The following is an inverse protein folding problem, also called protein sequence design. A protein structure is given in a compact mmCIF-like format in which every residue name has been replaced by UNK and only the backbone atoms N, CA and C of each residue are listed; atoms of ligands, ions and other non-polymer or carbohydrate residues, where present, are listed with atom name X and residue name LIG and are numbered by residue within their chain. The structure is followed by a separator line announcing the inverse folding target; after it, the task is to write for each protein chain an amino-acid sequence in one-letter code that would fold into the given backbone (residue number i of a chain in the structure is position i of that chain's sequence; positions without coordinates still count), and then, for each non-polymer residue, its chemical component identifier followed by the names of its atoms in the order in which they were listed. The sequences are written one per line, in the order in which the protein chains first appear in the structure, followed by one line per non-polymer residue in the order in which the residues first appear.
data_IF_034980211434
#
_entry.id   IF_034980211434
#
_cell.length_a   1.000
_cell.length_b   1.000
_cell.length_c   1.000
_cell.angle_alpha   90.00
_cell.angle_beta   90.00
_cell.angle_gamma   90.00
#
_symmetry.space_group_name_H-M   'P 1'
#
loop_
_entity.id
_entity.type
_entity.pdbx_description
1 polymer ?
#
# COMPACT_ATOMS: atom_id res chain seq x y z
N UNK A 1 4.25 -10.69 32.20
CA UNK A 1 4.64 -9.92 31.29
C UNK A 1 5.55 -10.95 30.65
N UNK A 2 5.17 -10.48 29.44
CA UNK A 2 6.10 -11.29 28.39
C UNK A 2 7.27 -11.15 27.70
N UNK A 3 7.69 -11.37 27.12
CA UNK A 3 8.89 -11.45 26.25
C UNK A 3 9.31 -12.00 24.75
N UNK A 4 9.72 -10.24 23.89
CA UNK A 4 10.09 -11.12 23.12
C UNK A 4 11.45 -12.13 23.04
N UNK A 5 11.87 -13.06 22.31
CA UNK A 5 12.75 -13.29 21.97
C UNK A 5 13.51 -14.32 20.49
N UNK A 6 14.20 -14.26 20.15
CA UNK A 6 14.81 -14.74 18.53
C UNK A 6 14.55 -16.24 18.97
N UNK A 7 14.15 -16.82 18.01
CA UNK A 7 13.65 -17.89 17.43
C UNK A 7 14.93 -18.87 17.78
N UNK A 8 16.19 -18.51 17.15
CA UNK A 8 17.31 -19.02 17.01
C UNK A 8 18.29 -19.31 18.63
N UNK A 9 18.05 -18.21 18.94
CA UNK A 9 18.71 -18.32 20.30
C UNK A 9 17.51 -19.32 21.30
N UNK A 10 16.14 -18.95 21.22
CA UNK A 10 15.44 -20.14 22.03
C UNK A 10 16.06 -21.87 21.53
N UNK A 11 16.24 -22.04 20.51
CA UNK A 11 16.16 -23.08 19.92
C UNK A 11 17.90 -23.72 20.37
N UNK A 12 18.85 -23.25 19.98
CA UNK A 12 19.79 -23.57 20.56
C UNK A 12 21.62 -22.33 20.63
N UNK A 13 20.61 -21.45 21.31
CA UNK A 13 21.49 -20.50 21.54
C UNK A 13 22.67 -19.90 20.91
N UNK A 14 22.48 -19.82 19.55
CA UNK A 14 23.57 -19.53 18.45
C UNK A 14 23.48 -17.95 18.02
N UNK A 15 22.39 -16.95 18.79
CA UNK A 15 22.37 -15.42 18.53
C UNK A 15 22.43 -15.03 19.84
N UNK A 16 23.77 -14.33 19.64
CA UNK A 16 24.03 -13.63 20.94
C UNK A 16 23.00 -12.32 20.81
N UNK A 17 22.43 -11.65 19.93
CA UNK A 17 21.18 -10.70 19.45
C UNK A 17 20.89 -9.78 20.27
N UNK A 18 19.31 -9.36 20.26
CA UNK A 18 19.17 -8.20 21.58
C UNK A 18 18.76 -8.73 22.86
N UNK A 19 19.08 -10.41 22.98
CA UNK A 19 18.90 -10.89 24.45
C UNK A 19 17.02 -11.04 24.70
N UNK A 20 16.91 -10.51 25.88
CA UNK A 20 14.97 -10.92 26.06
C UNK A 20 14.71 -9.14 26.08
N UNK A 21 13.66 -8.70 25.06
CA UNK A 21 13.20 -7.85 25.34
C UNK A 21 11.73 -7.29 26.18
N UNK A 22 11.40 -7.37 27.04
CA UNK A 22 10.21 -7.13 27.66
C UNK A 22 9.46 -6.78 26.87
N UNK A 23 7.92 -7.13 26.75
CA UNK A 23 7.22 -7.06 25.51
C UNK A 23 6.36 -5.56 26.13
N UNK A 24 5.63 -5.23 26.73
CA UNK A 24 5.40 -4.20 27.88
C UNK A 24 6.00 -2.80 26.97
N UNK A 25 7.35 -2.93 27.26
CA UNK A 25 8.00 -1.83 27.10
C UNK A 25 8.10 -1.70 26.27
N UNK A 26 8.61 -2.58 24.87
CA UNK A 26 8.28 -2.75 23.76
C UNK A 26 7.57 -2.20 22.59
N UNK A 27 6.51 -2.92 23.16
CA UNK A 27 5.53 -2.52 22.47
C UNK A 27 4.90 -0.83 22.77
N UNK A 28 5.06 -0.68 23.86
CA UNK A 28 4.64 0.81 23.90
C UNK A 28 5.91 1.71 23.42
N UNK A 29 7.18 1.18 23.22
CA UNK A 29 8.18 2.10 22.28
C UNK A 29 8.02 2.38 20.84
N UNK A 30 7.33 1.01 20.40
CA UNK A 30 7.05 0.97 18.66
C UNK A 30 6.06 2.14 18.39
N UNK A 31 4.78 1.51 19.74
CA UNK A 31 3.41 2.74 19.28
C UNK A 31 3.89 4.29 19.32
N UNK A 32 4.61 4.40 20.22
CA UNK A 32 5.45 5.68 20.36
C UNK A 32 6.09 6.36 18.77
N UNK A 33 7.00 5.33 18.56
CA UNK A 33 7.44 5.65 17.19
C UNK A 33 6.71 5.71 15.98
N UNK A 34 5.56 4.75 16.36
CA UNK A 34 4.16 4.86 14.73
C UNK A 34 3.53 6.11 15.23
N UNK A 35 3.08 6.67 16.44
CA UNK A 35 2.80 8.23 16.33
C UNK A 35 3.40 9.13 15.59
N UNK A 36 4.88 9.14 16.31
CA UNK A 36 5.78 10.21 15.96
C UNK A 36 5.73 10.54 14.23
N UNK A 37 6.21 8.83 13.47
CA UNK A 37 6.30 8.66 12.33
C UNK A 37 4.92 8.83 11.43
N UNK A 38 4.08 8.88 11.93
CA UNK A 38 2.47 9.09 10.86
C UNK A 38 2.29 10.47 10.85
N UNK A 39 2.60 11.02 12.21
CA UNK A 39 2.49 12.60 12.51
C UNK A 39 3.25 13.06 11.57
N UNK A 40 4.82 12.80 10.76
CA UNK A 40 5.42 13.45 10.51
C UNK A 40 5.13 13.37 8.79
N UNK A 41 4.89 12.13 8.72
CA UNK A 41 3.96 11.91 7.47
C UNK A 41 2.66 12.77 7.01
N UNK A 42 1.61 12.90 7.96
CA UNK A 42 0.78 13.65 8.00
C UNK A 42 1.21 15.42 7.73
N UNK A 43 2.20 15.77 8.21
CA UNK A 43 2.88 16.98 8.40
C UNK A 43 3.32 17.44 7.19
N UNK A 44 3.95 16.51 6.52
CA UNK A 44 4.99 16.25 4.77
C UNK A 44 3.44 16.14 3.69
N UNK A 45 2.59 15.46 3.99
CA UNK A 45 1.52 15.39 3.09
C UNK A 45 0.63 16.13 3.29
N UNK A 46 0.69 17.19 3.76
CA UNK A 46 -0.57 18.29 4.62
C UNK A 46 -2.02 17.83 3.75
N UNK A 47 -3.00 17.63 4.69
CA UNK A 47 -4.23 17.63 4.63
C UNK A 47 -5.43 17.89 2.89
N UNK A 48 -4.30 17.53 1.87
CA UNK A 48 -5.05 17.94 0.68
C UNK A 48 -5.35 16.84 0.41
N UNK A 49 -6.31 15.92 -0.15
CA UNK A 49 -6.55 15.10 -1.23
C UNK A 49 -6.15 15.60 -2.48
N UNK A 50 -4.89 15.53 -2.55
CA UNK A 50 -3.71 15.96 -3.91
C UNK A 50 -3.94 13.91 -4.38
N UNK A 51 -4.95 13.84 -5.12
CA UNK A 51 -4.95 12.89 -5.89
C UNK A 51 -4.15 13.04 -6.62
N UNK A 52 -3.08 12.12 -6.76
CA UNK A 52 -1.67 12.00 -7.38
C UNK A 52 -2.02 12.25 -8.79
N UNK A 53 -1.54 13.58 -9.72
CA UNK A 53 -2.35 13.55 -10.66
C UNK A 53 -1.41 13.11 -12.09
N UNK A 54 -0.67 12.21 -11.60
CA UNK A 54 -0.67 11.10 -13.01
C UNK A 54 -1.46 10.11 -12.99
N UNK A 55 -2.00 9.70 -11.39
CA UNK A 55 -2.71 8.27 -11.31
C UNK A 55 -4.48 9.20 -11.66
N UNK A 56 -4.43 10.54 -11.80
CA UNK A 56 -5.94 10.45 -11.97
C UNK A 56 -5.71 10.64 -13.40
N UNK A 57 -4.87 10.88 -14.58
CA UNK A 57 -4.37 11.35 -15.54
C UNK A 57 -4.66 9.79 -16.67
N UNK A 58 -3.81 8.71 -15.73
CA UNK A 58 -4.03 7.24 -16.18
C UNK A 58 -5.47 6.96 -15.67
N UNK A 59 -6.19 7.32 -14.84
CA UNK A 59 -7.53 7.21 -14.86
C UNK A 59 -8.38 7.23 -15.85
N UNK A 60 -8.23 8.37 -16.26
CA UNK A 60 -8.71 9.01 -17.01
C UNK A 60 -8.72 8.59 -18.66
N UNK A 61 -7.42 7.92 -18.79
CA UNK A 61 -6.87 8.05 -20.12
C UNK A 61 -7.77 6.36 -20.27
N UNK A 62 -7.70 5.79 -18.86
CA UNK A 62 -8.22 4.05 -19.02
C UNK A 62 -9.42 4.28 -19.58
N UNK A 63 -10.67 4.85 -18.85
CA UNK A 63 -11.65 5.41 -19.28
C UNK A 63 -12.46 5.70 -20.68
N UNK A 64 -10.91 6.65 -21.49
CA UNK A 64 -11.01 6.17 -23.01
C UNK A 64 -11.04 5.58 -23.70
N UNK A 65 -9.89 4.68 -23.53
CA UNK A 65 -9.49 3.67 -23.61
C UNK A 65 -10.78 2.66 -24.14
N UNK A 66 -11.28 2.30 -22.94
CA UNK A 66 -11.90 1.76 -22.34
C UNK A 66 -13.64 1.96 -23.20
N UNK A 67 -13.97 3.02 -23.41
CA UNK A 67 -15.30 3.72 -24.33
C UNK A 67 -14.52 3.50 -25.78
N UNK A 68 -13.42 3.66 -26.23
CA UNK A 68 -12.59 3.26 -27.91
C UNK A 68 -13.38 2.14 -28.13
N UNK A 69 -13.03 1.06 -27.46
CA UNK A 69 -13.13 0.21 -27.45
C UNK A 69 -14.38 -0.59 -27.68
N UNK A 70 -15.27 -0.12 -26.80
CA UNK A 70 -16.77 -0.64 -27.01
C UNK A 70 -17.30 0.42 -28.46
N UNK A 71 -17.03 1.12 -29.01
CA UNK A 71 -17.30 1.83 -29.83
C UNK A 71 -16.88 1.15 -31.30
N UNK A 72 -16.25 0.66 -30.95
CA UNK A 72 -15.48 -0.22 -32.11
C UNK A 72 -16.36 -1.94 -32.03
N UNK A 73 -16.55 -2.28 -30.74
CA UNK A 73 -17.28 -3.77 -30.80
C UNK A 73 -18.56 -3.36 -31.17
N UNK A 74 -19.44 -1.92 -30.91
CA UNK A 74 -20.54 -1.92 -31.61
C UNK A 74 -20.61 -1.72 -33.16
N UNK A 75 -19.59 -1.10 -33.24
CA UNK A 75 -19.65 -0.74 -35.02
C UNK A 75 -18.99 -2.33 -35.63
N UNK A 76 -18.67 -3.08 -35.28
CA UNK A 76 -18.74 -4.30 -35.85
C UNK A 76 -20.01 -5.30 -36.34
N UNK A 77 -21.01 -4.41 -35.39
CA UNK A 77 -22.37 -5.39 -36.05
C UNK A 77 -22.39 -4.39 -37.22
N UNK A 78 -22.23 -5.11 -38.16
CA UNK A 78 -22.99 -5.37 -39.81
C UNK A 78 -21.76 -4.44 -40.81
N UNK A 79 -20.06 -4.62 -40.50
CA UNK A 79 -19.91 -4.20 -41.19
C UNK A 79 -18.81 -5.43 -41.98
N UNK A 80 -18.46 -4.54 -42.82
CA UNK A 80 -17.83 -5.74 -43.94
C UNK A 80 -16.01 -6.03 -43.56
N UNK A 81 -16.12 -7.29 -44.43
CA UNK A 81 -14.63 -7.96 -44.31
C UNK A 81 -13.52 -7.20 -43.65
N UNK A 82 -12.94 -6.24 -44.72
CA UNK A 82 -11.99 -5.26 -44.66
C UNK A 82 -12.19 -4.25 -43.53
N UNK A 83 -12.80 -3.72 -43.09
CA UNK A 83 -13.71 -3.12 -41.60
C UNK A 83 -13.32 -4.15 -40.61
N UNK A 84 -13.99 -5.60 -40.69
CA UNK A 84 -13.91 -6.07 -39.63
C UNK A 84 -12.04 -6.30 -39.06
N UNK A 85 -11.85 -6.49 -40.18
CA UNK A 85 -9.97 -6.67 -40.05
C UNK A 85 -9.53 -5.59 -39.28
N UNK A 86 -9.71 -4.38 -39.83
CA UNK A 86 -9.03 -3.18 -39.39
C UNK A 86 -9.60 -2.75 -37.63
N UNK A 87 -11.23 -3.13 -36.99
CA UNK A 87 -11.49 -3.11 -35.95
C UNK A 87 -10.66 -4.13 -35.06
N UNK A 88 -11.07 -5.12 -35.56
CA UNK A 88 -9.99 -5.75 -34.85
C UNK A 88 -8.41 -5.82 -34.37
N UNK A 89 -7.40 -5.22 -35.64
CA UNK A 89 -6.39 -4.82 -35.11
C UNK A 89 -5.88 -3.90 -34.51
N UNK A 90 -7.50 -2.79 -34.50
CA UNK A 90 -7.50 -1.79 -33.50
C UNK A 90 -7.44 -1.74 -31.91
N UNK A 91 -9.01 -2.91 -31.87
CA UNK A 91 -8.91 -3.00 -30.71
C UNK A 91 -7.78 -4.14 -29.82
N UNK A 92 -6.92 -4.53 -30.53
CA UNK A 92 -6.10 -5.33 -30.20
C UNK A 92 -4.54 -4.22 -29.64
N UNK A 93 -4.50 -3.26 -30.42
CA UNK A 93 -3.59 -1.78 -30.18
C UNK A 93 -3.94 -1.01 -28.55
N UNK A 94 -5.72 -1.36 -28.79
CA UNK A 94 -6.11 -0.38 -28.05
C UNK A 94 -6.05 -1.35 -26.43
N UNK A 95 -6.37 -2.46 -26.70
CA UNK A 95 -6.25 -3.76 -25.52
C UNK A 95 -4.75 -3.56 -24.79
N UNK A 96 -3.48 -3.74 -25.80
CA UNK A 96 -2.48 -3.77 -25.49
C UNK A 96 -1.93 -2.23 -24.52
N UNK A 97 -2.76 -1.36 -24.71
CA UNK A 97 -2.58 0.36 -24.13
C UNK A 97 -3.22 -0.05 -22.93
N UNK A 98 -4.58 -0.22 -22.42
CA UNK A 98 -5.57 -0.88 -21.46
C UNK A 98 -4.86 -1.22 -20.37
N UNK A 99 -3.78 -2.78 -20.38
CA UNK A 99 -3.35 -3.35 -19.99
C UNK A 99 -1.77 -2.37 -19.61
N UNK A 100 -1.42 -1.39 -20.42
CA UNK A 100 0.16 -0.93 -19.87
C UNK A 100 -0.27 -0.26 -19.19
N UNK A 101 -1.67 0.62 -19.08
CA UNK A 101 -2.19 2.05 -17.84
C UNK A 101 -2.66 1.24 -16.39
N UNK A 102 -3.45 -0.16 -16.89
CA UNK A 102 -3.85 -0.71 -15.40
C UNK A 102 -2.63 -1.36 -14.91
N UNK A 103 -1.50 -1.34 -15.26
CA UNK A 103 -0.01 -1.59 -14.56
C UNK A 103 0.14 -0.51 -14.55
N UNK A 104 0.54 0.40 -15.03
CA UNK A 104 1.19 1.65 -14.18
C UNK A 104 0.53 2.03 -13.24
N UNK A 105 -1.04 2.03 -12.91
CA UNK A 105 -1.94 2.01 -11.97
C UNK A 105 -1.37 1.72 -11.03
N UNK A 106 -1.66 0.38 -11.52
CA UNK A 106 -1.31 -0.63 -9.91
C UNK A 106 0.19 -0.25 -9.49
N UNK A 107 1.12 -0.01 -10.22
CA UNK A 107 2.48 0.09 -9.57
C UNK A 107 2.35 2.01 -8.71
N UNK A 108 1.61 2.76 -9.22
CA UNK A 108 1.72 4.09 -8.55
C UNK A 108 0.79 4.25 -7.31
N UNK A 109 -0.53 3.15 -7.42
CA UNK A 109 -1.10 2.63 -6.75
C UNK A 109 -0.63 2.20 -4.94
N UNK A 110 0.35 1.55 -5.12
CA UNK A 110 1.27 0.86 -4.44
C UNK A 110 2.36 1.99 -3.91
N UNK A 111 2.68 2.87 -4.46
CA UNK A 111 2.99 4.26 -3.51
C UNK A 111 2.56 4.95 -2.77
N UNK A 112 1.46 4.89 -3.06
CA UNK A 112 0.60 5.56 -2.50
C UNK A 112 -0.53 5.56 -1.38
N UNK A 113 -0.23 5.72 -0.35
CA UNK A 113 -1.24 5.33 0.53
C UNK A 113 -2.92 5.73 0.50
N UNK A 114 -3.71 5.06 0.44
CA UNK A 114 -5.28 5.75 -0.15
C UNK A 114 -5.74 6.96 1.01
N UNK A 115 -6.34 7.84 0.95
CA UNK A 115 -6.67 8.66 1.62
C UNK A 115 -7.69 7.95 3.15
N UNK A 116 -8.22 7.31 2.44
CA UNK A 116 -9.14 6.25 3.84
C UNK A 116 -7.91 5.48 4.31
N UNK A 117 -7.22 5.05 3.84
CA UNK A 117 -6.51 4.41 4.64
C UNK A 117 -5.72 5.19 5.99
N UNK A 118 -5.08 6.60 5.22
CA UNK A 118 -5.05 7.66 6.10
C UNK A 118 -5.35 7.73 7.59
N UNK A 119 -7.06 8.14 6.94
CA UNK A 119 -7.93 8.29 7.96
C UNK A 119 -8.21 7.74 9.11
N UNK A 120 -8.01 6.00 8.62
CA UNK A 120 -8.41 4.73 9.18
C UNK A 120 -7.27 4.63 10.23
N UNK A 121 -6.45 4.87 9.35
CA UNK A 121 -4.62 4.62 10.40
C UNK A 121 -4.77 5.87 11.68
N UNK A 122 -5.24 7.25 11.09
CA UNK A 122 -5.22 8.22 12.45
C UNK A 122 -6.24 7.68 13.55
N UNK A 123 -7.59 7.12 12.92
CA UNK A 123 -8.40 6.62 14.14
C UNK A 123 -7.71 6.20 14.80
N UNK A 124 -7.60 4.64 14.24
CA UNK A 124 -6.61 3.61 15.30
C UNK A 124 -5.62 4.30 16.24
N UNK A 125 -4.89 5.00 15.60
CA UNK A 125 -3.46 5.62 16.47
C UNK A 125 -4.38 6.58 17.35
N UNK A 126 -5.12 7.50 17.34
CA UNK A 126 -6.05 8.33 18.33
C UNK A 126 -6.37 7.39 19.08
N UNK A 127 -7.07 6.30 18.84
CA UNK A 127 -8.08 5.44 19.85
C UNK A 127 -7.38 4.12 20.44
N UNK A 128 -5.76 4.27 20.42
CA UNK A 128 -5.63 2.87 20.67
C UNK A 128 -5.77 1.90 21.53
N UNK A 129 -6.13 2.73 23.11
CA UNK A 129 -6.64 1.90 23.91
C UNK A 129 -7.54 1.29 23.84
N UNK A 130 -8.86 1.94 23.21
CA UNK A 130 -10.37 1.52 22.90
C UNK A 130 -10.46 0.76 22.17
N UNK A 131 -9.63 0.34 20.96
CA UNK A 131 -9.79 -0.79 19.94
C UNK A 131 -9.27 -1.76 20.43
N UNK A 132 -10.05 -2.91 19.62
CA UNK A 132 -9.47 -4.26 19.86
C UNK A 132 -7.96 -4.64 19.31
N UNK A 133 -7.53 -5.68 19.71
CA UNK A 133 -6.21 -6.32 19.06
C UNK A 133 -6.12 -6.44 17.75
N UNK A 134 -7.17 -7.09 16.93
CA UNK A 134 -6.76 -7.05 15.53
C UNK A 134 -6.84 -5.70 14.60
N UNK A 135 -7.21 -4.45 14.72
CA UNK A 135 -7.08 -3.24 14.79
C UNK A 135 -6.06 -2.93 15.24
N UNK A 136 -5.22 -2.70 16.39
CA UNK A 136 -3.76 -2.68 16.69
C UNK A 136 -2.80 -2.97 15.71
N UNK A 137 -3.08 -4.30 15.28
CA UNK A 137 -2.22 -5.43 14.44
C UNK A 137 -2.82 -4.80 13.44
N UNK A 138 -3.30 -4.08 12.42
CA UNK A 138 -4.20 -3.96 11.10
C UNK A 138 -3.01 -2.44 11.22
N UNK A 139 -3.33 -1.88 12.20
CA UNK A 139 -2.62 -0.18 12.15
C UNK A 139 -0.85 -0.50 12.15
N UNK A 140 -0.79 -1.59 12.91
CA UNK A 140 1.03 -1.84 13.04
C UNK A 140 1.15 -2.44 11.66
N UNK A 141 0.30 -2.92 11.08
CA UNK A 141 1.09 -3.90 9.44
C UNK A 141 0.59 -2.53 8.54
N UNK A 142 -0.03 -1.69 8.48
CA UNK A 142 -0.37 -0.70 7.98
C UNK A 142 1.22 0.28 8.08
N UNK A 143 1.30 0.65 8.84
CA UNK A 143 2.68 1.64 9.11
C UNK A 143 3.87 0.91 9.05
N UNK A 144 4.35 -0.63 9.30
CA UNK A 144 5.69 -1.07 9.72
C UNK A 144 5.88 -1.87 8.82
N UNK A 145 7.03 -2.49 7.58
CA UNK A 145 6.78 -3.17 7.19
C UNK A 145 8.23 -4.25 7.99
N UNK A 146 9.24 -3.82 8.58
CA UNK A 146 9.89 -4.48 9.56
C UNK A 146 10.76 -3.91 10.93
N UNK A 147 10.97 -4.57 11.78
CA UNK A 147 11.65 -4.44 13.17
C UNK A 147 12.66 -5.10 13.22
N UNK A 148 13.90 -4.60 12.91
CA UNK A 148 15.36 -5.45 13.55
C UNK A 148 15.48 -4.54 14.64
N UNK A 149 15.84 -5.47 15.62
CA UNK A 149 16.41 -5.35 17.09
C UNK A 149 17.49 -5.68 17.47
N UNK A 150 18.62 -5.52 17.59
CA UNK A 150 19.86 -5.60 18.22
C UNK A 150 20.17 -5.52 19.43
N UNK A 151 21.43 -5.60 19.80
CA UNK A 151 21.75 -5.60 21.14
C UNK A 151 22.02 -4.12 21.40
N UNK A 152 22.26 -3.18 20.92
CA UNK A 152 22.53 -2.07 20.97
C UNK A 152 21.48 -0.87 20.26
N UNK A 153 20.50 -1.30 18.94
CA UNK A 153 19.79 -0.42 18.88
C UNK A 153 18.42 -1.51 18.06
N UNK A 154 17.28 -0.30 18.00
CA UNK A 154 15.62 -1.40 17.60
C UNK A 154 15.77 -0.10 16.12
N UNK A 155 15.87 -0.89 15.07
CA UNK A 155 15.85 -0.39 13.90
C UNK A 155 14.49 -0.05 13.00
N UNK A 156 13.46 0.62 12.70
CA UNK A 156 11.94 0.00 11.89
C UNK A 156 11.98 0.59 10.12
N UNK A 157 11.62 -0.36 10.06
CA UNK A 157 11.49 -0.14 7.98
C UNK A 157 9.79 0.33 8.59
N UNK A 158 9.64 1.65 7.58
CA UNK A 158 8.22 1.75 7.48
C UNK A 158 7.99 1.59 6.07
N UNK A 159 6.55 1.55 5.69
CA UNK A 159 5.65 1.95 4.49
C UNK A 159 5.71 3.02 4.17
N UNK A 160 5.38 4.19 4.64
CA UNK A 160 5.22 5.18 4.72
C UNK A 160 6.32 6.12 4.32
#
# INVERSE_FOLDING_TARGET
TGYFRCTKRTENKGCPGCGKIRKEEFEQFIFSAMQEKFKDFQILHGREEKVNPKLTAYQVELAQVESEIEKLLDTLTGANATLLAYANKKIEELDTRRQTISKAIAELSIETISPQQIKKLSYYLDNWDSIDFDDKRKAADGLISTIKATSDRVQIEWKI
#
